data_IF_031307501200
#
_entry.id   IF_031307501200
#
_cell.length_a   1.000
_cell.length_b   1.000
_cell.length_c   1.000
_cell.angle_alpha   90.00
_cell.angle_beta   90.00
_cell.angle_gamma   90.00
#
_symmetry.space_group_name_H-M   'P 1'
#
loop_
_entity.id
_entity.type
_entity.pdbx_description
1 polymer ?
#
# COMPACT_ATOMS: atom_id res chain seq x y z
N UNK A 1 0.47 5.03 0.12
CA UNK A 1 0.84 3.79 -0.55
C UNK A 1 1.14 2.20 0.53
N UNK A 2 1.87 2.29 1.11
CA UNK A 2 2.00 1.50 1.67
C UNK A 2 1.12 0.57 2.92
N UNK A 3 0.31 1.80 3.25
CA UNK A 3 -0.75 1.36 4.32
C UNK A 3 -1.88 0.50 3.61
N UNK A 4 -2.31 1.04 2.21
CA UNK A 4 -2.80 -0.11 1.64
C UNK A 4 -2.73 -1.19 1.16
N UNK A 5 -1.43 -1.17 0.77
CA UNK A 5 -0.85 -2.55 0.34
C UNK A 5 -0.81 -3.71 1.86
N UNK A 6 -0.59 -3.24 2.95
CA UNK A 6 -0.49 -3.96 3.84
C UNK A 6 -2.32 -4.49 4.37
N UNK A 7 -3.11 -3.32 4.30
CA UNK A 7 -4.10 -3.91 4.16
C UNK A 7 -4.75 -4.82 3.30
N UNK A 8 -4.24 -4.69 1.81
CA UNK A 8 -4.52 -5.68 1.08
C UNK A 8 -4.32 -6.99 1.28
N UNK A 9 -2.80 -6.99 1.47
CA UNK A 9 -2.55 -8.10 2.25
C UNK A 9 -3.15 -8.90 3.58
N UNK A 10 -3.40 -7.90 4.30
CA UNK A 10 -4.06 -8.77 5.42
C UNK A 10 -5.08 -9.28 4.77
N UNK A 11 -5.69 -8.57 4.11
CA UNK A 11 -7.39 -8.94 3.74
C UNK A 11 -7.01 -10.55 2.85
N UNK A 12 -6.04 -10.76 2.11
CA UNK A 12 -5.93 -11.88 1.43
C UNK A 12 -5.32 -13.04 1.93
N UNK A 13 -4.39 -12.58 2.86
CA UNK A 13 -4.48 -13.76 3.92
C UNK A 13 -5.64 -14.22 4.91
N UNK A 14 -6.55 -13.26 5.17
CA UNK A 14 -7.84 -13.95 6.00
C UNK A 14 -8.98 -14.70 5.31
N UNK A 15 -8.62 -14.16 3.88
CA UNK A 15 -9.44 -15.06 2.65
C UNK A 15 -10.42 -14.76 2.49
N UNK A 16 -10.16 -12.94 2.63
CA UNK A 16 -11.08 -12.02 1.73
C UNK A 16 -11.39 -11.71 0.39
N UNK A 17 -10.16 -11.75 -0.03
CA UNK A 17 -9.47 -11.36 -1.69
C UNK A 17 -8.78 -12.68 -1.67
N UNK A 18 -8.99 -13.19 -3.22
CA UNK A 18 -8.39 -14.52 -3.86
C UNK A 18 -8.39 -14.09 -4.87
N UNK A 19 -7.54 -14.15 -5.69
CA UNK A 19 -7.56 -13.82 -7.27
C UNK A 19 -6.60 -14.86 -7.55
N UNK A 20 -7.69 -15.52 -8.68
CA UNK A 20 -6.85 -16.35 -9.51
C UNK A 20 -5.35 -16.00 -10.00
N UNK A 21 -5.12 -17.49 -10.27
CA UNK A 21 -3.66 -17.41 -11.20
C UNK A 21 -3.69 -16.45 -12.67
N UNK A 22 -4.96 -16.99 -13.37
CA UNK A 22 -5.39 -16.39 -14.74
C UNK A 22 -5.69 -14.75 -14.07
N UNK A 23 -6.39 -14.53 -13.24
CA UNK A 23 -6.65 -12.83 -12.67
C UNK A 23 -5.86 -12.11 -12.60
N UNK A 24 -4.48 -12.74 -12.06
CA UNK A 24 -2.96 -12.06 -12.13
C UNK A 24 -2.34 -11.52 -12.96
N UNK A 25 -2.26 -13.12 -13.81
CA UNK A 25 -1.44 -12.66 -15.18
C UNK A 25 -2.64 -11.71 -15.93
N UNK A 26 -3.65 -11.86 -16.24
CA UNK A 26 -4.46 -10.79 -17.18
C UNK A 26 -4.10 -9.07 -16.25
N UNK A 27 -4.20 -9.18 -15.16
CA UNK A 27 -3.65 -7.61 -14.48
C UNK A 27 -2.23 -7.21 -14.90
N UNK A 28 -1.30 -8.14 -14.75
CA UNK A 28 0.12 -7.86 -15.00
C UNK A 28 0.07 -7.71 -16.71
N UNK A 29 -0.62 -8.21 -17.26
CA UNK A 29 -0.25 -7.91 -18.88
C UNK A 29 -1.38 -6.26 -19.05
N UNK A 30 -2.37 -6.40 -18.26
CA UNK A 30 -3.05 -5.10 -18.28
C UNK A 30 -2.12 -3.69 -18.05
N UNK A 31 -1.72 -3.72 -16.88
CA UNK A 31 -0.47 -3.21 -16.47
C UNK A 31 0.72 -3.08 -17.58
N UNK A 32 1.33 -4.14 -17.93
CA UNK A 32 2.31 -3.99 -18.74
C UNK A 32 1.69 -3.37 -20.15
N UNK A 33 0.59 -3.62 -20.50
CA UNK A 33 0.56 -2.99 -22.14
C UNK A 33 -0.24 -1.43 -21.71
N UNK A 34 -0.61 -0.78 -20.92
CA UNK A 34 -0.83 0.22 -20.29
C UNK A 34 0.66 1.11 -19.96
N UNK A 35 1.46 0.57 -19.48
CA UNK A 35 3.03 0.94 -19.05
C UNK A 35 3.80 1.16 -20.65
N UNK A 36 3.82 0.18 -21.37
CA UNK A 36 4.32 0.50 -22.77
C UNK A 36 3.74 1.40 -23.45
N UNK A 37 2.33 1.98 -23.22
CA UNK A 37 1.83 2.84 -23.83
C UNK A 37 1.70 4.48 -23.61
N UNK A 38 1.97 4.17 -22.11
CA UNK A 38 1.89 5.49 -21.06
C UNK A 38 3.01 6.27 -20.44
N UNK A 39 4.36 5.11 -20.12
CA UNK A 39 5.37 4.81 -19.45
C UNK A 39 6.36 6.03 -20.67
N UNK A 40 7.11 7.18 -20.06
CA UNK A 40 7.83 7.47 -21.26
C UNK A 40 9.47 6.49 -21.15
N UNK A 41 10.03 6.19 -22.13
CA UNK A 41 11.12 5.49 -21.52
C UNK A 41 12.01 6.73 -20.89
N UNK A 42 12.71 6.00 -19.84
CA UNK A 42 13.50 6.73 -18.43
C UNK A 42 14.76 5.96 -18.70
N UNK A 43 15.84 6.36 -18.99
CA UNK A 43 17.15 6.07 -18.53
C UNK A 43 17.93 5.87 -16.94
N UNK A 44 17.16 6.66 -15.99
CA UNK A 44 17.47 6.82 -14.71
C UNK A 44 16.32 6.91 -13.63
N UNK A 45 15.74 6.22 -13.12
CA UNK A 45 14.54 5.89 -12.10
C UNK A 45 14.88 6.57 -10.51
N UNK A 46 14.54 7.61 -10.08
CA UNK A 46 13.82 7.25 -8.98
C UNK A 46 12.34 8.24 -8.67
N UNK A 47 12.16 9.20 -9.72
CA UNK A 47 11.03 10.50 -9.63
C UNK A 47 9.78 9.90 -10.00
N UNK A 48 9.03 9.07 -11.31
CA UNK A 48 8.09 8.89 -11.63
C UNK A 48 7.23 8.40 -11.42
N UNK A 49 7.37 8.00 -10.49
CA UNK A 49 6.14 6.85 -9.72
C UNK A 49 4.48 7.75 -9.44
N UNK A 50 4.81 9.37 -9.76
CA UNK A 50 3.73 9.68 -9.53
C UNK A 50 2.11 9.80 -9.82
N UNK A 51 2.36 9.73 -11.01
CA UNK A 51 1.36 9.34 -11.94
C UNK A 51 0.65 8.09 -12.06
N UNK A 52 0.62 7.39 -11.52
CA UNK A 52 0.92 5.69 -11.32
C UNK A 52 -0.16 5.22 -10.41
N UNK A 53 0.29 6.11 -9.01
CA UNK A 53 -0.10 6.07 -7.70
C UNK A 53 -1.80 6.47 -7.69
N UNK A 54 -1.90 7.05 -8.33
CA UNK A 54 -4.14 7.15 -8.17
C UNK A 54 -4.59 5.69 -8.88
N UNK A 55 -4.69 5.45 -10.22
CA UNK A 55 -4.84 4.05 -10.60
C UNK A 55 -4.69 2.84 -9.77
N UNK A 56 -3.27 3.11 -9.53
CA UNK A 56 -3.26 1.68 -8.31
C UNK A 56 -3.82 1.93 -6.60
N UNK A 57 -3.87 2.94 -6.29
CA UNK A 57 -4.74 3.17 -4.74
C UNK A 57 -6.14 2.74 -5.58
N UNK A 58 -6.84 3.05 -6.29
CA UNK A 58 -7.96 2.74 -6.75
C UNK A 58 -7.97 1.61 -6.73
N UNK A 59 -8.11 0.27 -7.57
CA UNK A 59 -7.50 -0.71 -7.53
C UNK A 59 -7.24 -1.58 -6.05
N UNK A 60 -6.70 -0.55 -5.60
CA UNK A 60 -6.78 -1.84 -4.03
C UNK A 60 -7.80 -1.44 -3.44
N UNK A 61 -8.24 -0.10 -3.36
CA UNK A 61 -9.57 -0.02 -2.87
C UNK A 61 -10.83 -0.95 -3.30
N UNK A 62 -10.88 -0.78 -4.07
CA UNK A 62 -12.04 -1.60 -4.92
C UNK A 62 -11.51 -2.96 -4.66
N UNK A 63 -10.63 -3.40 -4.67
CA UNK A 63 -10.33 -5.36 -3.89
C UNK A 63 -10.54 -5.12 -2.72
N UNK A 64 -10.64 -4.23 -2.08
CA UNK A 64 -10.58 -3.88 -0.93
C UNK A 64 -12.37 -4.18 -0.23
N UNK A 65 -13.21 -4.09 -1.44
CA UNK A 65 -14.66 -3.83 -1.30
C UNK A 65 -15.17 -2.24 -0.58
N UNK A 66 -14.48 -1.05 -0.57
CA UNK A 66 -14.40 -0.25 -0.09
C UNK A 66 -14.60 0.77 -1.18
N UNK A 67 -15.94 1.44 -1.21
CA UNK A 67 -16.50 3.05 -2.40
C UNK A 67 -15.21 3.69 -2.01
N UNK A 68 -14.57 3.31 -3.77
CA UNK A 68 -13.48 4.93 -4.24
C UNK A 68 -13.92 6.15 -3.49
N UNK A 69 -14.83 6.69 -4.01
CA UNK A 69 -15.47 7.70 -3.66
C UNK A 69 -16.39 7.67 -2.49
N UNK A 70 -15.58 9.26 -1.34
CA UNK A 70 -15.96 9.03 -0.16
C UNK A 70 -17.11 10.10 -0.39
N UNK A 71 -17.31 11.06 -1.28
CA UNK A 71 -18.17 11.94 -0.96
C UNK A 71 -19.38 11.94 -2.39
N UNK A 72 -19.19 10.48 -3.30
CA UNK A 72 -20.17 10.34 -4.15
C UNK A 72 -20.11 11.14 -5.63
N UNK A 73 -19.21 11.48 -6.60
CA UNK A 73 -19.14 12.34 -7.40
C UNK A 73 -18.29 12.60 -8.04
N UNK A 74 -18.56 13.13 -9.46
CA UNK A 74 -16.82 13.39 -10.61
C UNK A 74 -16.07 14.52 -10.22
N UNK A 75 -17.17 15.44 -8.67
CA UNK A 75 -16.09 16.46 -8.36
C UNK A 75 -14.79 16.01 -7.17
N UNK A 76 -15.10 14.66 -6.82
CA UNK A 76 -14.33 14.31 -5.63
C UNK A 76 -12.45 14.19 -6.85
N UNK A 77 -13.08 13.38 -8.32
CA UNK A 77 -11.84 13.78 -9.09
C UNK A 77 -10.54 14.66 -8.93
N UNK A 78 -11.51 16.50 -8.86
CA UNK A 78 -10.89 17.72 -9.07
C UNK A 78 -9.93 17.69 -7.64
N UNK A 79 -10.16 17.13 -6.93
CA UNK A 79 -10.31 17.36 -5.24
C UNK A 79 -8.59 17.05 -5.15
N UNK A 80 -7.80 17.58 -4.42
CA UNK A 80 -6.26 17.47 -3.84
C UNK A 80 -6.43 16.33 -3.34
N UNK A 81 -5.56 15.47 -3.87
CA UNK A 81 -5.11 13.65 -3.51
C UNK A 81 -4.23 14.15 -2.21
N UNK A 82 -4.99 14.00 -0.74
CA UNK A 82 -4.22 13.74 0.41
C UNK A 82 -4.10 12.25 0.74
N UNK A 83 -3.21 11.82 1.83
CA UNK A 83 -2.85 10.51 2.11
C UNK A 83 -4.29 10.85 3.16
N UNK A 84 -4.76 11.48 3.82
CA UNK A 84 -5.46 11.57 4.90
C UNK A 84 -7.03 11.55 4.45
N UNK A 85 -7.34 11.37 3.24
CA UNK A 85 -8.72 11.30 2.76
C UNK A 85 -8.71 9.86 3.16
N UNK A 86 -8.03 8.97 2.74
CA UNK A 86 -7.90 7.52 2.70
C UNK A 86 -8.58 7.24 4.52
N UNK A 87 -8.13 8.14 5.81
CA UNK A 87 -8.61 7.99 6.53
C UNK A 87 -9.36 7.39 7.30
N UNK A 88 -10.76 7.81 6.65
CA UNK A 88 -12.40 6.91 6.99
C UNK A 88 -12.17 5.46 6.38
N UNK A 89 -11.78 5.38 5.37
CA UNK A 89 -11.67 3.68 4.60
C UNK A 89 -10.81 3.01 5.28
N UNK A 90 -9.21 3.63 5.72
CA UNK A 90 -9.17 2.63 6.55
C UNK A 90 -9.77 2.16 7.87
N UNK A 91 -10.07 2.94 8.43
CA UNK A 91 -10.74 3.43 9.75
C UNK A 91 -11.71 1.81 9.10
N UNK A 92 -12.40 2.12 8.45
CA UNK A 92 -13.82 1.49 8.43
C UNK A 92 -13.30 -0.10 7.87
N UNK A 93 -12.13 0.11 7.01
CA UNK A 93 -11.67 -1.36 6.90
C UNK A 93 -11.17 -2.11 8.81
N UNK A 94 -10.73 -1.32 9.13
CA UNK A 94 -10.25 -1.92 10.69
C UNK A 94 -11.72 -1.92 11.63
N UNK A 95 -12.90 -1.29 11.24
CA UNK A 95 -13.44 -1.45 12.31
C UNK A 95 -14.36 -2.67 12.05
N UNK A 96 -14.41 -3.47 11.01
CA UNK A 96 -15.01 -4.95 10.68
C UNK A 96 -14.34 -5.84 11.59
N UNK A 97 -13.61 -5.65 12.99
CA UNK A 97 -13.27 -6.33 13.58
C UNK A 97 -14.21 -6.37 14.88
N UNK A 98 -14.76 -5.59 15.42
CA UNK A 98 -15.73 -5.50 16.84
C UNK A 98 -16.32 -6.75 16.94
N UNK A 99 -17.07 -7.51 15.82
CA UNK A 99 -18.60 -8.32 16.12
C UNK A 99 -18.02 -9.51 16.01
N UNK A 100 -16.62 -10.14 15.83
CA UNK A 100 -16.67 -11.27 16.04
C UNK A 100 -14.87 -12.02 16.60
N UNK A 101 -14.86 -11.84 17.78
CA UNK A 101 -14.01 -12.93 18.86
C UNK A 101 -13.87 -14.63 18.09
N UNK A 102 -13.35 -14.56 16.43
CA UNK A 102 -12.61 -15.90 16.42
C UNK A 102 -11.15 -15.47 16.48
N UNK A 103 -10.55 -16.11 17.39
CA UNK A 103 -9.00 -16.36 17.48
C UNK A 103 -8.66 -16.91 16.22
N UNK A 104 -8.15 -16.33 15.56
CA UNK A 104 -7.03 -16.77 14.35
C UNK A 104 -5.72 -17.31 15.06
N UNK A 105 -5.17 -18.49 14.45
CA UNK A 105 -4.42 -19.02 15.16
C UNK A 105 -2.75 -18.55 14.10
N UNK A 106 -1.88 -18.19 14.44
CA UNK A 106 -0.59 -18.26 14.42
C UNK A 106 -0.06 -18.22 13.04
N UNK A 107 0.01 -16.73 11.95
CA UNK A 107 0.58 -16.50 11.19
C UNK A 107 1.37 -15.29 11.61
N UNK A 108 2.75 -15.94 11.82
CA UNK A 108 4.07 -15.18 12.05
C UNK A 108 4.44 -14.11 11.35
N UNK A 109 4.51 -13.17 10.78
CA UNK A 109 4.93 -12.40 10.03
C UNK A 109 6.38 -11.81 10.12
N UNK A 110 7.44 -11.88 8.98
CA UNK A 110 8.65 -11.11 8.99
C UNK A 110 8.34 -10.13 7.96
N UNK A 111 8.55 -8.72 8.18
CA UNK A 111 9.00 -7.58 7.87
C UNK A 111 10.08 -7.29 7.52
N UNK A 112 10.84 -7.35 6.12
CA UNK A 112 12.15 -7.37 5.85
C UNK A 112 12.54 -5.80 4.88
N UNK A 113 13.36 -4.99 6.22
CA UNK A 113 13.52 -3.51 5.56
C UNK A 113 13.00 -2.53 6.54
N UNK A 114 13.42 -1.87 7.86
CA UNK A 114 12.69 -1.18 8.32
C UNK A 114 12.88 0.03 7.98
N UNK A 115 12.69 0.79 6.70
CA UNK A 115 12.52 1.77 5.68
C UNK A 115 11.45 2.34 5.80
N UNK A 116 10.87 3.72 5.41
CA UNK A 116 9.51 4.11 5.27
C UNK A 116 8.07 3.31 5.27
N UNK A 117 8.11 2.57 4.22
CA UNK A 117 7.19 1.62 3.55
C UNK A 117 7.58 0.11 5.05
N UNK A 118 8.41 -0.30 5.30
CA UNK A 118 8.18 -1.43 6.05
C UNK A 118 7.95 -0.99 7.50
N UNK A 119 8.27 0.17 7.90
CA UNK A 119 7.29 0.80 9.49
C UNK A 119 6.18 1.10 9.38
N UNK A 120 5.85 1.12 8.00
CA UNK A 120 3.36 1.42 7.77
C UNK A 120 3.96 0.24 7.58
N UNK A 121 3.88 -0.66 6.93
CA UNK A 121 3.45 -2.27 6.74
C UNK A 121 3.69 -2.71 7.95
N UNK A 122 4.61 -3.07 9.04
CA UNK A 122 4.91 -3.24 9.97
C UNK A 122 3.51 -2.63 11.09
N UNK A 123 3.67 -1.74 11.41
CA UNK A 123 2.26 -0.73 11.90
C UNK A 123 1.13 -1.11 11.58
N UNK A 124 0.79 -1.72 10.58
CA UNK A 124 -0.59 -1.70 9.94
C UNK A 124 -0.85 -3.14 10.16
N UNK A 125 -0.03 -3.56 9.77
CA UNK A 125 0.25 -5.59 10.17
C UNK A 125 -0.28 -5.92 11.28
N UNK A 126 0.59 -5.65 12.49
CA UNK A 126 0.32 -5.27 13.94
C UNK A 126 -1.33 -4.85 14.29
N UNK A 127 -1.46 -3.57 13.55
CA UNK A 127 -2.62 -3.07 14.23
C UNK A 127 -3.62 -4.41 13.38
N UNK A 128 -3.51 -4.60 12.59
CA UNK A 128 -4.51 -6.11 12.10
C UNK A 128 -3.93 -7.35 13.11
N UNK A 129 -3.52 -7.47 13.86
CA UNK A 129 -3.75 -7.97 14.83
C UNK A 129 -2.80 -9.47 14.53
N UNK A 130 -1.99 -9.11 13.41
CA UNK A 130 -0.65 -10.32 13.16
C UNK A 130 0.20 -10.08 14.36
N UNK A 131 1.16 -11.62 14.40
CA UNK A 131 2.39 -11.48 15.21
C UNK A 131 3.55 -10.63 14.21
N UNK A 132 3.96 -9.73 14.30
CA UNK A 132 4.83 -9.05 13.15
C UNK A 132 6.39 -8.86 13.76
N UNK A 133 7.41 -9.28 13.13
CA UNK A 133 8.70 -9.12 13.50
C UNK A 133 9.49 -8.41 12.14
N UNK A 134 10.23 -7.21 12.59
CA UNK A 134 10.46 -6.42 11.84
C UNK A 134 12.18 -6.92 11.88
N UNK A 135 13.30 -7.30 10.38
CA UNK A 135 14.20 -6.88 10.40
C UNK A 135 14.93 -5.92 9.17
N UNK A 136 16.05 -5.48 10.45
CA UNK A 136 16.69 -4.30 9.61
C UNK A 136 17.94 -4.86 9.37
N UNK A 137 18.50 -4.51 8.55
CA UNK A 137 20.09 -5.24 8.11
C UNK A 137 21.53 -4.09 9.00
N UNK A 138 20.80 -2.85 9.12
CA UNK A 138 21.48 -1.73 9.72
C UNK A 138 21.40 -1.76 11.07
N UNK A 139 21.94 -1.30 12.03
CA UNK A 139 21.62 -0.94 13.10
C UNK A 139 21.14 0.02 13.53
N UNK A 140 20.03 0.82 12.57
CA UNK A 140 18.57 1.67 13.21
C UNK A 140 17.72 1.60 12.16
N UNK A 141 16.60 1.74 12.24
CA UNK A 141 15.53 2.09 11.34
C UNK A 141 15.11 3.08 10.55
N UNK A 142 14.58 3.56 9.14
CA UNK A 142 14.60 4.80 8.73
C UNK A 142 14.97 4.34 7.42
N UNK A 143 15.51 3.32 6.89
CA UNK A 143 16.48 3.25 5.41
C UNK A 143 16.25 4.13 4.92
N UNK A 144 16.26 4.63 3.74
CA UNK A 144 16.92 5.69 2.85
C UNK A 144 16.70 7.08 3.93
N UNK A 145 15.31 7.00 4.59
CA UNK A 145 15.28 8.40 5.22
C UNK A 145 16.35 8.85 6.44
N UNK A 146 16.34 7.58 6.94
CA UNK A 146 17.30 7.88 7.80
C UNK A 146 19.42 8.05 7.18
N UNK A 147 19.41 8.09 6.32
CA UNK A 147 20.91 8.23 5.31
C UNK A 147 20.68 9.83 5.22
N UNK A 148 19.61 10.13 4.33
CA UNK A 148 19.06 11.60 3.76
C UNK A 148 18.74 10.95 2.26
N UNK A 149 17.83 11.52 1.62
CA UNK A 149 17.78 11.31 0.07
C UNK A 149 18.74 11.73 -0.74
N UNK A 150 20.42 11.64 -0.73
CA UNK A 150 21.42 11.33 -1.46
C UNK A 150 21.02 11.59 -2.78
N UNK A 151 20.82 12.15 -3.28
CA UNK A 151 20.34 12.49 -4.81
C UNK A 151 18.93 12.57 -5.44
N UNK A 152 17.66 12.55 -4.16
CA UNK A 152 16.18 12.97 -4.46
C UNK A 152 16.69 14.38 -3.86
N UNK A 153 16.30 15.61 -4.39
CA UNK A 153 16.89 17.19 -3.27
C UNK A 153 15.76 17.01 -2.35
N UNK A 154 16.24 17.75 -1.50
CA UNK A 154 16.34 18.63 0.03
C UNK A 154 17.89 18.48 0.30
N UNK A 155 18.87 19.06 0.06
CA UNK A 155 20.20 19.66 0.78
C UNK A 155 19.57 20.74 1.15
N UNK A 156 19.28 20.64 2.87
CA UNK A 156 19.44 21.80 3.38
C UNK A 156 20.73 21.88 4.39
N UNK A 157 21.81 22.88 3.82
CA UNK A 157 22.54 23.47 4.68
C UNK A 157 22.19 24.00 5.66
#
# INVERSE_FOLDING_TARGET
ISTLQALWLAAFWRGRIHPTKKDMCDDIMKYRLWAATHVPPMPRRPGAVRFYVLPYHDQLIEDLGVRKYLHGGILEDFRCYYPAAYRPLVEALSTDRVDGHSQMCGQTVCVIGGGVSGIVTLRTLLAEGFDVTLLEARSRVGGVWSTGYVGQGVTIE
#
